data_IF_629131062176
#
_entry.id   IF_629131062176
#
_cell.length_a   1.000
_cell.length_b   1.000
_cell.length_c   1.000
_cell.angle_alpha   90.00
_cell.angle_beta   90.00
_cell.angle_gamma   90.00
#
_symmetry.space_group_name_H-M   'P 1'
#
loop_
_entity.id
_entity.type
_entity.pdbx_description
1 polymer ?
2 water ?
#
# COMPACT_ATOMS: atom_id res chain seq x y z
N UNK A 2 4.91 -12.41 -21.59
CA UNK A 2 4.72 -13.80 -21.17
C UNK A 2 3.82 -13.94 -19.94
N UNK A 3 3.02 -12.92 -19.68
CA UNK A 3 2.08 -12.92 -18.57
C UNK A 3 0.76 -13.22 -19.26
N UNK A 4 -0.26 -13.60 -18.51
CA UNK A 4 -1.55 -13.82 -19.13
C UNK A 4 -2.45 -12.67 -18.69
N UNK A 5 -2.89 -12.71 -17.44
CA UNK A 5 -3.73 -11.66 -16.87
C UNK A 5 -5.13 -11.41 -17.46
N UNK A 6 -6.13 -11.83 -16.72
CA UNK A 6 -7.54 -11.63 -17.08
C UNK A 6 -8.16 -11.01 -15.84
N UNK A 7 -9.04 -10.03 -16.03
CA UNK A 7 -9.70 -9.34 -14.93
C UNK A 7 -11.17 -9.00 -15.21
N UNK A 8 -12.07 -9.47 -14.33
CA UNK A 8 -13.51 -9.23 -14.40
C UNK A 8 -14.30 -9.92 -15.50
N UNK A 9 -13.66 -10.14 -16.65
CA UNK A 9 -14.33 -10.80 -17.77
C UNK A 9 -14.79 -12.19 -17.37
N UNK A 10 -16.02 -12.52 -17.70
CA UNK A 10 -16.53 -13.85 -17.39
C UNK A 10 -16.10 -14.79 -18.49
N UNK A 11 -16.03 -16.07 -18.16
CA UNK A 11 -15.59 -17.05 -19.13
C UNK A 11 -16.66 -17.95 -19.70
N UNK A 12 -16.94 -17.73 -20.98
CA UNK A 12 -17.90 -18.54 -21.70
C UNK A 12 -17.17 -19.87 -21.86
N UNK A 13 -17.92 -20.98 -21.82
CA UNK A 13 -17.31 -22.30 -22.00
C UNK A 13 -16.54 -22.35 -23.34
N UNK A 14 -16.87 -21.42 -24.25
CA UNK A 14 -16.21 -21.32 -25.54
C UNK A 14 -14.76 -20.87 -25.40
N UNK A 15 -14.54 -19.77 -24.67
CA UNK A 15 -13.21 -19.22 -24.48
C UNK A 15 -12.33 -19.96 -23.46
N UNK A 16 -12.96 -20.60 -22.46
CA UNK A 16 -12.21 -21.36 -21.45
C UNK A 16 -11.30 -22.33 -22.20
N UNK A 17 -11.89 -22.95 -23.21
CA UNK A 17 -11.19 -23.90 -24.07
C UNK A 17 -10.06 -23.20 -24.82
N UNK A 18 -10.35 -22.04 -25.39
CA UNK A 18 -9.34 -21.29 -26.12
C UNK A 18 -8.16 -21.03 -25.16
N UNK A 19 -8.46 -20.85 -23.88
CA UNK A 19 -7.43 -20.57 -22.87
C UNK A 19 -6.54 -21.72 -22.41
N UNK A 20 -7.15 -22.75 -21.84
CA UNK A 20 -6.42 -23.89 -21.33
C UNK A 20 -5.04 -24.15 -21.91
N UNK A 21 -4.91 -24.28 -23.25
CA UNK A 21 -3.57 -24.53 -23.81
C UNK A 21 -2.53 -23.45 -23.51
N UNK A 22 -2.95 -22.20 -23.50
CA UNK A 22 -2.05 -21.10 -23.23
C UNK A 22 -1.65 -21.14 -21.75
N UNK A 23 -2.53 -21.66 -20.91
CA UNK A 23 -2.23 -21.79 -19.49
C UNK A 23 -1.02 -22.71 -19.28
N UNK A 24 -0.71 -23.53 -20.29
CA UNK A 24 0.43 -24.47 -20.27
C UNK A 24 1.69 -23.79 -20.77
N UNK A 25 1.55 -22.58 -21.31
CA UNK A 25 2.68 -21.86 -21.89
C UNK A 25 3.28 -20.72 -21.07
N UNK A 26 2.43 -19.80 -20.63
CA UNK A 26 2.86 -18.63 -19.89
C UNK A 26 3.59 -18.77 -18.55
N UNK A 27 4.46 -17.81 -18.28
CA UNK A 27 5.22 -17.80 -17.02
C UNK A 27 4.36 -17.24 -15.90
N UNK A 28 3.48 -16.31 -16.27
CA UNK A 28 2.62 -15.62 -15.32
C UNK A 28 1.15 -15.70 -15.67
N UNK A 29 0.38 -16.39 -14.84
CA UNK A 29 -1.03 -16.53 -15.07
C UNK A 29 -1.77 -15.85 -13.96
N UNK A 30 -2.65 -14.96 -14.35
CA UNK A 30 -3.41 -14.19 -13.40
C UNK A 30 -4.86 -14.32 -13.83
N UNK A 31 -5.67 -14.99 -13.01
CA UNK A 31 -7.08 -15.18 -13.33
C UNK A 31 -7.88 -14.47 -12.24
N UNK A 32 -7.75 -13.15 -12.27
CA UNK A 32 -8.36 -12.23 -11.32
C UNK A 32 -9.84 -11.99 -11.55
N UNK A 33 -10.65 -12.36 -10.57
CA UNK A 33 -12.11 -12.17 -10.62
C UNK A 33 -12.78 -12.62 -11.90
N UNK A 34 -12.64 -13.90 -12.20
CA UNK A 34 -13.28 -14.48 -13.35
C UNK A 34 -14.45 -15.25 -12.74
N UNK A 35 -15.06 -16.19 -13.44
CA UNK A 35 -16.15 -16.90 -12.81
C UNK A 35 -15.72 -18.28 -12.38
N UNK A 36 -14.44 -18.43 -12.08
CA UNK A 36 -13.88 -19.74 -11.74
C UNK A 36 -14.43 -20.49 -10.54
N UNK A 37 -14.98 -21.68 -10.80
CA UNK A 37 -15.52 -22.56 -9.75
C UNK A 37 -14.76 -23.86 -9.83
N UNK A 38 -15.04 -24.78 -8.91
CA UNK A 38 -14.39 -26.08 -8.89
C UNK A 38 -14.35 -26.70 -10.29
N UNK A 39 -15.43 -26.53 -11.04
CA UNK A 39 -15.52 -27.10 -12.39
C UNK A 39 -14.29 -26.78 -13.25
N UNK A 40 -13.69 -25.63 -13.03
CA UNK A 40 -12.54 -25.25 -13.81
C UNK A 40 -11.24 -25.76 -13.24
N UNK A 41 -11.18 -25.90 -11.93
CA UNK A 41 -9.97 -26.37 -11.27
C UNK A 41 -9.41 -27.69 -11.79
N UNK A 42 -10.30 -28.62 -12.12
CA UNK A 42 -9.90 -29.93 -12.67
C UNK A 42 -9.01 -29.61 -13.86
N UNK A 43 -9.53 -28.76 -14.73
CA UNK A 43 -8.81 -28.35 -15.92
C UNK A 43 -7.55 -27.57 -15.56
N UNK A 44 -7.63 -26.69 -14.58
CA UNK A 44 -6.45 -25.96 -14.23
C UNK A 44 -5.34 -26.88 -13.82
N UNK A 45 -5.64 -27.79 -12.88
CA UNK A 45 -4.67 -28.76 -12.42
C UNK A 45 -3.98 -29.39 -13.62
N UNK A 46 -4.77 -29.99 -14.49
CA UNK A 46 -4.25 -30.62 -15.68
C UNK A 46 -3.48 -29.67 -16.61
N UNK A 47 -3.84 -28.40 -16.67
CA UNK A 47 -3.09 -27.54 -17.57
C UNK A 47 -1.83 -27.02 -16.90
N UNK A 48 -1.85 -26.84 -15.60
CA UNK A 48 -0.68 -26.32 -14.93
C UNK A 48 0.48 -27.33 -14.86
N UNK A 49 0.16 -28.61 -14.82
CA UNK A 49 1.20 -29.63 -14.72
C UNK A 49 2.03 -29.76 -16.01
N UNK A 50 1.46 -29.31 -17.14
CA UNK A 50 2.11 -29.34 -18.44
C UNK A 50 2.88 -28.04 -18.72
N UNK A 51 2.93 -27.17 -17.72
CA UNK A 51 3.60 -25.90 -17.86
C UNK A 51 4.97 -25.95 -17.20
N UNK A 52 6.01 -26.16 -18.01
CA UNK A 52 7.39 -26.25 -17.55
C UNK A 52 8.01 -24.90 -17.19
N UNK A 53 7.24 -23.84 -17.23
CA UNK A 53 7.80 -22.53 -16.95
C UNK A 53 6.96 -21.53 -16.14
N UNK A 54 6.00 -22.02 -15.33
CA UNK A 54 5.19 -21.10 -14.55
C UNK A 54 5.97 -20.66 -13.32
N UNK A 55 6.09 -19.36 -13.14
CA UNK A 55 6.79 -18.85 -11.97
C UNK A 55 5.77 -18.26 -11.01
N UNK A 56 4.62 -17.86 -11.54
CA UNK A 56 3.58 -17.31 -10.69
C UNK A 56 2.13 -17.46 -11.17
N UNK A 57 1.30 -17.95 -10.24
CA UNK A 57 -0.11 -18.17 -10.49
C UNK A 57 -0.81 -17.30 -9.50
N UNK A 58 -1.89 -16.69 -9.94
CA UNK A 58 -2.64 -15.83 -9.07
C UNK A 58 -4.09 -16.02 -9.44
N UNK A 59 -4.85 -16.69 -8.57
CA UNK A 59 -6.26 -16.93 -8.83
C UNK A 59 -7.19 -16.12 -7.92
N UNK A 60 -6.95 -14.81 -7.85
CA UNK A 60 -7.72 -13.91 -7.01
C UNK A 60 -9.20 -13.92 -7.29
N UNK A 61 -9.97 -13.62 -6.24
CA UNK A 61 -11.42 -13.50 -6.30
C UNK A 61 -12.12 -14.53 -7.18
N UNK A 62 -12.41 -15.69 -6.58
CA UNK A 62 -13.07 -16.82 -7.26
C UNK A 62 -13.55 -17.74 -6.15
N UNK A 63 -14.72 -18.33 -6.34
CA UNK A 63 -15.23 -19.23 -5.33
C UNK A 63 -14.80 -20.65 -5.67
N UNK A 64 -13.51 -20.96 -5.51
CA UNK A 64 -13.03 -22.30 -5.84
C UNK A 64 -13.39 -23.27 -4.73
N UNK A 65 -13.08 -22.91 -3.49
CA UNK A 65 -13.41 -23.79 -2.39
C UNK A 65 -12.24 -24.68 -2.09
N UNK A 66 -12.31 -25.37 -0.97
CA UNK A 66 -11.25 -26.27 -0.53
C UNK A 66 -10.88 -27.32 -1.59
N UNK A 67 -11.90 -27.96 -2.16
CA UNK A 67 -11.70 -28.98 -3.19
C UNK A 67 -11.05 -28.38 -4.43
N UNK A 68 -11.51 -27.20 -4.81
CA UNK A 68 -10.94 -26.53 -5.97
C UNK A 68 -9.48 -26.26 -5.69
N UNK A 69 -9.23 -25.61 -4.55
CA UNK A 69 -7.88 -25.29 -4.13
C UNK A 69 -6.99 -26.54 -4.17
N UNK A 70 -7.46 -27.58 -3.49
CA UNK A 70 -6.76 -28.85 -3.38
C UNK A 70 -6.24 -29.34 -4.72
N UNK A 71 -7.10 -29.24 -5.74
CA UNK A 71 -6.73 -29.68 -7.07
C UNK A 71 -5.63 -28.80 -7.58
N UNK A 72 -5.85 -27.51 -7.46
CA UNK A 72 -4.88 -26.55 -7.93
C UNK A 72 -3.52 -26.87 -7.39
N UNK A 73 -3.44 -27.11 -6.09
CA UNK A 73 -2.17 -27.39 -5.45
C UNK A 73 -1.57 -28.69 -5.95
N UNK A 74 -2.41 -29.63 -6.36
CA UNK A 74 -1.90 -30.89 -6.87
C UNK A 74 -1.17 -30.72 -8.19
N UNK A 75 -1.75 -29.95 -9.09
CA UNK A 75 -1.13 -29.75 -10.38
C UNK A 75 0.17 -28.99 -10.34
N UNK A 76 0.47 -28.36 -9.20
CA UNK A 76 1.70 -27.59 -9.03
C UNK A 76 2.76 -28.51 -8.49
N UNK A 77 2.30 -29.58 -7.85
CA UNK A 77 3.21 -30.57 -7.30
C UNK A 77 3.65 -31.48 -8.46
N UNK A 78 4.38 -30.91 -9.41
CA UNK A 78 4.86 -31.66 -10.55
C UNK A 78 6.38 -31.52 -10.67
N UNK A 79 7.01 -32.36 -11.50
CA UNK A 79 8.45 -32.36 -11.74
C UNK A 79 9.01 -31.09 -12.37
N UNK A 80 8.19 -30.40 -13.13
CA UNK A 80 8.65 -29.19 -13.78
C UNK A 80 8.19 -27.90 -13.10
N UNK A 81 8.01 -27.93 -11.79
CA UNK A 81 7.59 -26.73 -11.11
C UNK A 81 8.69 -25.98 -10.41
N UNK A 82 8.69 -24.69 -10.67
CA UNK A 82 9.65 -23.76 -10.16
C UNK A 82 8.87 -22.50 -9.76
N UNK A 83 7.61 -22.69 -9.40
CA UNK A 83 6.75 -21.57 -9.04
C UNK A 83 7.30 -20.86 -7.82
N UNK A 84 7.25 -19.52 -7.88
CA UNK A 84 7.74 -18.65 -6.84
C UNK A 84 6.67 -17.85 -6.10
N UNK A 85 5.74 -17.28 -6.85
CA UNK A 85 4.67 -16.53 -6.23
C UNK A 85 3.34 -17.27 -6.42
N UNK A 86 2.56 -17.40 -5.34
CA UNK A 86 1.26 -18.06 -5.41
C UNK A 86 0.21 -17.26 -4.63
N UNK A 87 -0.86 -16.87 -5.30
CA UNK A 87 -1.90 -16.10 -4.65
C UNK A 87 -3.27 -16.74 -4.77
N UNK A 88 -3.74 -17.23 -3.63
CA UNK A 88 -5.04 -17.86 -3.57
C UNK A 88 -5.91 -16.95 -2.76
N UNK A 89 -5.70 -15.65 -2.96
CA UNK A 89 -6.44 -14.63 -2.23
C UNK A 89 -7.91 -14.66 -2.55
N UNK A 90 -8.73 -14.80 -1.52
CA UNK A 90 -10.18 -14.80 -1.66
C UNK A 90 -10.68 -15.94 -2.54
N UNK A 91 -10.49 -17.16 -2.06
CA UNK A 91 -10.95 -18.35 -2.77
C UNK A 91 -11.73 -19.25 -1.86
N UNK A 92 -12.18 -18.71 -0.74
CA UNK A 92 -12.97 -19.49 0.19
C UNK A 92 -12.20 -20.68 0.76
N UNK A 93 -10.89 -20.60 0.82
CA UNK A 93 -10.13 -21.70 1.39
C UNK A 93 -10.49 -21.63 2.85
N UNK A 94 -11.14 -22.69 3.33
CA UNK A 94 -11.58 -22.81 4.72
C UNK A 94 -10.61 -23.74 5.44
N UNK A 95 -10.68 -23.81 6.77
CA UNK A 95 -9.79 -24.67 7.55
C UNK A 95 -9.76 -26.12 7.07
N UNK A 96 -10.89 -26.58 6.53
CA UNK A 96 -11.00 -27.95 6.01
C UNK A 96 -9.94 -28.18 4.93
N UNK A 97 -9.85 -27.23 4.01
CA UNK A 97 -8.89 -27.35 2.95
C UNK A 97 -7.48 -27.06 3.39
N UNK A 98 -7.30 -26.63 4.62
CA UNK A 98 -5.96 -26.30 5.08
C UNK A 98 -5.05 -27.45 5.44
N UNK A 99 -5.62 -28.65 5.57
CA UNK A 99 -4.80 -29.82 5.89
C UNK A 99 -3.82 -30.21 4.79
N UNK A 100 -4.03 -29.62 3.62
CA UNK A 100 -3.19 -29.86 2.44
C UNK A 100 -1.87 -29.11 2.55
N UNK A 101 -1.95 -27.85 2.96
CA UNK A 101 -0.79 -26.97 3.08
C UNK A 101 0.56 -27.57 3.48
N UNK A 102 0.62 -28.34 4.58
CA UNK A 102 1.91 -28.93 4.98
C UNK A 102 2.52 -29.79 3.87
N UNK A 103 1.69 -30.67 3.32
CA UNK A 103 2.11 -31.57 2.26
C UNK A 103 2.44 -30.77 1.01
N UNK A 104 1.82 -29.61 0.83
CA UNK A 104 2.10 -28.79 -0.35
C UNK A 104 3.34 -27.94 -0.12
N UNK A 105 3.35 -27.16 0.95
CA UNK A 105 4.48 -26.31 1.28
C UNK A 105 5.78 -27.07 1.29
N UNK A 106 5.77 -28.27 1.86
CA UNK A 106 6.96 -29.11 1.92
C UNK A 106 7.37 -29.49 0.49
N UNK A 107 6.38 -29.81 -0.34
CA UNK A 107 6.61 -30.21 -1.72
C UNK A 107 7.11 -29.11 -2.65
N UNK A 108 7.00 -27.84 -2.24
CA UNK A 108 7.40 -26.71 -3.08
C UNK A 108 8.52 -25.88 -2.50
N UNK A 109 9.75 -26.26 -2.76
CA UNK A 109 10.90 -25.52 -2.23
C UNK A 109 11.27 -24.27 -3.05
N UNK A 110 10.57 -24.07 -4.18
CA UNK A 110 10.82 -22.90 -5.06
C UNK A 110 9.98 -21.71 -4.67
N UNK A 111 9.00 -21.92 -3.78
CA UNK A 111 8.08 -20.88 -3.37
C UNK A 111 8.70 -19.81 -2.50
N UNK A 112 8.53 -18.55 -2.89
CA UNK A 112 9.06 -17.41 -2.14
C UNK A 112 7.99 -16.67 -1.35
N UNK A 113 6.94 -16.20 -2.03
CA UNK A 113 5.86 -15.49 -1.36
C UNK A 113 4.51 -16.20 -1.57
N UNK A 114 3.65 -16.20 -0.53
CA UNK A 114 2.32 -16.84 -0.57
C UNK A 114 1.22 -15.90 -0.07
N UNK A 115 0.09 -15.85 -0.77
CA UNK A 115 -1.01 -14.97 -0.36
C UNK A 115 -2.28 -15.73 -0.05
N UNK A 116 -2.70 -15.71 1.21
CA UNK A 116 -3.93 -16.41 1.58
C UNK A 116 -5.02 -15.48 2.08
N UNK A 117 -4.78 -14.17 1.98
CA UNK A 117 -5.70 -13.14 2.45
C UNK A 117 -7.16 -13.34 2.06
N UNK A 118 -8.07 -12.73 2.80
CA UNK A 118 -9.50 -12.85 2.55
C UNK A 118 -9.97 -14.30 2.48
N UNK A 119 -9.34 -15.18 3.25
CA UNK A 119 -9.73 -16.57 3.27
C UNK A 119 -9.92 -16.89 4.73
N UNK A 120 -11.10 -17.38 5.09
CA UNK A 120 -11.37 -17.71 6.48
C UNK A 120 -10.61 -18.95 6.95
N UNK A 121 -9.29 -18.84 7.07
CA UNK A 121 -8.50 -19.98 7.51
C UNK A 121 -8.79 -20.31 8.97
N UNK A 122 -9.05 -19.28 9.75
CA UNK A 122 -9.31 -19.49 11.16
C UNK A 122 -8.01 -19.86 11.83
N UNK A 123 -8.02 -19.87 13.14
CA UNK A 123 -6.82 -20.24 13.88
C UNK A 123 -6.46 -21.67 13.55
N UNK A 124 -7.49 -22.46 13.27
CA UNK A 124 -7.32 -23.88 12.95
C UNK A 124 -6.54 -24.04 11.64
N UNK A 125 -6.88 -23.21 10.66
CA UNK A 125 -6.20 -23.24 9.38
C UNK A 125 -4.79 -22.69 9.46
N UNK A 126 -4.56 -21.68 10.29
CA UNK A 126 -3.22 -21.13 10.40
C UNK A 126 -2.31 -22.16 11.03
N UNK A 127 -2.80 -22.77 12.11
CA UNK A 127 -2.06 -23.78 12.84
C UNK A 127 -1.38 -24.78 11.89
N UNK A 128 -2.07 -25.11 10.79
CA UNK A 128 -1.53 -26.04 9.79
C UNK A 128 -0.56 -25.37 8.80
N UNK A 129 -0.82 -24.11 8.47
CA UNK A 129 0.05 -23.36 7.57
C UNK A 129 1.40 -23.22 8.22
N UNK A 130 1.38 -23.01 9.53
CA UNK A 130 2.59 -22.83 10.31
C UNK A 130 3.36 -24.13 10.34
N UNK A 131 2.66 -25.21 10.66
CA UNK A 131 3.27 -26.53 10.73
C UNK A 131 4.00 -26.77 9.39
N UNK A 132 3.44 -26.20 8.33
CA UNK A 132 4.06 -26.33 7.02
C UNK A 132 5.31 -25.47 6.95
N UNK A 133 5.19 -24.20 7.32
CA UNK A 133 6.32 -23.28 7.29
C UNK A 133 7.53 -23.74 8.10
N UNK A 134 7.29 -24.54 9.14
CA UNK A 134 8.35 -25.04 10.02
C UNK A 134 9.33 -26.02 9.34
N UNK A 135 8.82 -26.86 8.45
CA UNK A 135 9.66 -27.81 7.73
C UNK A 135 10.79 -27.05 7.00
N UNK A 136 12.06 -27.50 7.17
CA UNK A 136 13.25 -26.91 6.57
C UNK A 136 13.28 -26.77 5.04
N UNK A 137 12.40 -27.47 4.36
CA UNK A 137 12.34 -27.39 2.90
C UNK A 137 11.55 -26.17 2.41
N UNK A 138 10.90 -25.47 3.35
CA UNK A 138 10.12 -24.28 3.07
C UNK A 138 10.97 -23.03 3.27
N UNK A 139 11.21 -22.31 2.18
CA UNK A 139 12.00 -21.10 2.21
C UNK A 139 11.06 -19.92 1.89
N UNK A 140 9.94 -19.82 2.62
CA UNK A 140 9.00 -18.75 2.36
C UNK A 140 9.48 -17.43 2.94
N UNK A 141 9.58 -16.44 2.07
CA UNK A 141 10.04 -15.10 2.41
C UNK A 141 8.91 -14.09 2.66
N UNK A 142 7.81 -14.18 1.91
CA UNK A 142 6.72 -13.24 2.10
C UNK A 142 5.39 -13.96 2.35
N UNK A 143 4.74 -13.63 3.45
CA UNK A 143 3.49 -14.27 3.81
C UNK A 143 2.39 -13.29 4.11
N UNK A 144 1.32 -13.34 3.33
CA UNK A 144 0.19 -12.44 3.56
C UNK A 144 -1.04 -13.15 4.07
N UNK A 145 -1.43 -12.82 5.29
CA UNK A 145 -2.58 -13.44 5.94
C UNK A 145 -3.63 -12.41 6.38
N UNK A 146 -3.92 -11.42 5.54
CA UNK A 146 -4.89 -10.37 5.85
C UNK A 146 -6.31 -10.91 5.89
N UNK A 147 -7.16 -10.36 6.76
CA UNK A 147 -8.55 -10.79 6.85
C UNK A 147 -8.69 -12.31 6.85
N UNK A 148 -8.02 -12.99 7.77
CA UNK A 148 -8.09 -14.46 7.80
C UNK A 148 -8.79 -15.06 9.00
N UNK A 149 -9.66 -14.28 9.60
CA UNK A 149 -10.42 -14.69 10.77
C UNK A 149 -9.55 -15.29 11.88
N UNK A 150 -8.27 -14.92 11.93
CA UNK A 150 -7.39 -15.39 13.00
C UNK A 150 -7.78 -14.60 14.25
N UNK A 151 -7.17 -14.98 15.37
CA UNK A 151 -7.42 -14.32 16.64
C UNK A 151 -6.14 -14.48 17.47
N UNK A 152 -6.18 -14.11 18.73
CA UNK A 152 -4.98 -14.23 19.53
C UNK A 152 -4.34 -15.63 19.49
N UNK A 153 -5.16 -16.67 19.36
CA UNK A 153 -4.64 -18.03 19.31
C UNK A 153 -3.56 -18.23 18.22
N UNK A 154 -3.79 -17.61 17.08
CA UNK A 154 -2.86 -17.70 15.95
C UNK A 154 -1.47 -17.16 16.26
N UNK A 155 -1.39 -16.16 17.13
CA UNK A 155 -0.09 -15.56 17.43
C UNK A 155 1.02 -16.47 17.97
N UNK A 156 0.66 -17.50 18.73
CA UNK A 156 1.67 -18.41 19.27
C UNK A 156 2.37 -19.19 18.14
N UNK A 157 1.61 -19.88 17.29
CA UNK A 157 2.31 -20.60 16.21
C UNK A 157 3.06 -19.64 15.30
N UNK A 158 2.48 -18.46 15.06
CA UNK A 158 3.12 -17.47 14.22
C UNK A 158 4.43 -17.12 14.86
N UNK A 159 4.40 -16.94 16.17
CA UNK A 159 5.60 -16.62 16.93
C UNK A 159 6.60 -17.75 16.82
N UNK A 160 6.09 -18.98 16.93
CA UNK A 160 6.92 -20.18 16.86
C UNK A 160 7.57 -20.36 15.49
N UNK A 161 6.82 -20.04 14.44
CA UNK A 161 7.31 -20.12 13.08
C UNK A 161 8.44 -19.11 13.04
N UNK A 162 8.10 -17.94 13.56
CA UNK A 162 8.93 -16.75 13.63
C UNK A 162 10.29 -16.93 14.29
N UNK A 163 10.34 -17.59 15.45
CA UNK A 163 11.62 -17.79 16.13
C UNK A 163 12.47 -18.80 15.35
N UNK A 164 11.80 -19.79 14.76
CA UNK A 164 12.47 -20.87 14.04
C UNK A 164 13.01 -20.57 12.66
N UNK A 165 12.15 -20.07 11.78
CA UNK A 165 12.56 -19.78 10.41
C UNK A 165 13.68 -18.74 10.38
N UNK A 166 14.28 -18.59 9.21
CA UNK A 166 15.36 -17.64 9.02
C UNK A 166 15.18 -16.91 7.68
N UNK A 167 14.18 -17.32 6.91
CA UNK A 167 13.97 -16.74 5.60
C UNK A 167 12.90 -15.66 5.46
N UNK A 168 11.88 -15.72 6.30
CA UNK A 168 10.78 -14.76 6.24
C UNK A 168 11.25 -13.28 6.30
N UNK A 169 10.88 -12.49 5.29
CA UNK A 169 11.23 -11.07 5.23
C UNK A 169 10.01 -10.19 5.44
N UNK A 170 8.85 -10.65 4.98
CA UNK A 170 7.64 -9.90 5.11
C UNK A 170 6.51 -10.63 5.86
N UNK A 171 5.94 -10.00 6.86
CA UNK A 171 4.83 -10.58 7.60
C UNK A 171 3.70 -9.57 7.65
N UNK A 172 2.55 -9.97 7.15
CA UNK A 172 1.40 -9.11 7.13
C UNK A 172 0.22 -9.82 7.75
N UNK A 173 -0.28 -9.26 8.83
CA UNK A 173 -1.41 -9.87 9.48
C UNK A 173 -2.48 -8.84 9.75
N UNK A 174 -2.58 -7.88 8.84
CA UNK A 174 -3.57 -6.82 8.97
C UNK A 174 -5.00 -7.38 9.00
N UNK A 175 -5.92 -6.62 9.57
CA UNK A 175 -7.32 -7.00 9.59
C UNK A 175 -7.67 -8.35 10.21
N UNK A 176 -6.93 -8.69 11.26
CA UNK A 176 -7.20 -9.91 12.02
C UNK A 176 -7.26 -9.35 13.43
N UNK A 177 -8.21 -9.80 14.23
CA UNK A 177 -8.28 -9.28 15.58
C UNK A 177 -7.41 -10.02 16.61
N UNK A 178 -6.09 -9.90 16.46
CA UNK A 178 -5.16 -10.57 17.34
C UNK A 178 -5.16 -9.97 18.76
N UNK A 179 -5.66 -8.75 18.88
CA UNK A 179 -5.74 -8.09 20.19
C UNK A 179 -4.41 -7.75 20.84
N UNK A 180 -4.50 -7.00 21.94
CA UNK A 180 -3.32 -6.58 22.70
C UNK A 180 -2.50 -7.79 23.12
N UNK A 181 -3.18 -8.78 23.68
CA UNK A 181 -2.51 -9.98 24.15
C UNK A 181 -1.79 -10.73 23.02
N UNK A 182 -2.47 -10.86 21.88
CA UNK A 182 -1.89 -11.57 20.76
C UNK A 182 -0.68 -10.84 20.22
N UNK A 183 -0.84 -9.56 19.93
CA UNK A 183 0.24 -8.72 19.42
C UNK A 183 1.45 -8.85 20.34
N UNK A 184 1.19 -8.90 21.65
CA UNK A 184 2.26 -9.04 22.64
C UNK A 184 3.00 -10.35 22.45
N UNK A 185 2.27 -11.41 22.12
CA UNK A 185 2.89 -12.71 21.87
C UNK A 185 3.68 -12.65 20.55
N UNK A 186 3.00 -12.20 19.51
CA UNK A 186 3.57 -12.09 18.19
C UNK A 186 4.86 -11.34 18.21
N UNK A 187 4.82 -10.15 18.80
CA UNK A 187 5.99 -9.31 18.88
C UNK A 187 7.08 -9.95 19.70
N UNK A 188 6.66 -10.66 20.74
CA UNK A 188 7.63 -11.33 21.60
C UNK A 188 8.46 -12.30 20.76
N UNK A 189 7.80 -12.99 19.84
CA UNK A 189 8.48 -13.95 18.97
C UNK A 189 9.45 -13.25 18.06
N UNK A 190 9.10 -12.03 17.68
CA UNK A 190 9.95 -11.25 16.79
C UNK A 190 11.25 -10.87 17.49
N UNK A 191 11.14 -10.43 18.74
CA UNK A 191 12.29 -9.99 19.53
C UNK A 191 13.46 -10.98 19.56
N UNK A 192 13.15 -12.23 19.84
CA UNK A 192 14.17 -13.28 19.89
C UNK A 192 14.18 -14.19 18.66
N UNK A 193 13.82 -13.64 17.50
CA UNK A 193 13.83 -14.40 16.26
C UNK A 193 15.21 -14.34 15.64
N UNK A 194 15.40 -15.14 14.60
CA UNK A 194 16.68 -15.19 13.90
C UNK A 194 16.60 -14.63 12.49
N UNK A 195 15.39 -14.49 11.95
CA UNK A 195 15.24 -13.96 10.60
C UNK A 195 15.31 -12.45 10.57
N UNK A 196 15.88 -11.89 9.51
CA UNK A 196 15.97 -10.44 9.40
C UNK A 196 14.73 -9.89 8.70
N UNK A 197 13.64 -9.79 9.45
CA UNK A 197 12.37 -9.29 8.94
C UNK A 197 12.54 -7.87 8.41
N UNK A 198 11.79 -7.54 7.37
CA UNK A 198 11.86 -6.24 6.74
C UNK A 198 10.54 -5.49 6.70
N UNK A 199 9.46 -6.19 6.43
CA UNK A 199 8.16 -5.57 6.33
C UNK A 199 7.22 -6.19 7.33
N UNK A 200 6.65 -5.38 8.21
CA UNK A 200 5.74 -5.89 9.22
C UNK A 200 4.47 -5.04 9.20
N UNK A 201 3.36 -5.64 8.81
CA UNK A 201 2.13 -4.90 8.73
C UNK A 201 1.10 -5.39 9.74
N UNK A 202 0.72 -4.51 10.67
CA UNK A 202 -0.24 -4.82 11.73
C UNK A 202 -1.47 -3.90 11.70
N UNK A 203 -2.05 -3.73 10.53
CA UNK A 203 -3.19 -2.85 10.38
C UNK A 203 -4.49 -3.39 10.99
N UNK A 204 -5.24 -2.52 11.65
CA UNK A 204 -6.52 -2.88 12.24
C UNK A 204 -6.47 -4.20 12.98
N UNK A 205 -5.50 -4.36 13.87
CA UNK A 205 -5.41 -5.60 14.64
C UNK A 205 -5.78 -5.31 16.10
N UNK A 206 -6.34 -4.12 16.33
CA UNK A 206 -6.71 -3.78 17.68
C UNK A 206 -5.52 -3.62 18.61
N UNK A 207 -4.45 -2.98 18.15
CA UNK A 207 -3.30 -2.75 19.02
C UNK A 207 -3.74 -1.63 19.98
N UNK A 208 -2.98 -1.49 21.07
CA UNK A 208 -3.26 -0.49 22.09
C UNK A 208 -1.91 0.12 22.49
N UNK A 209 -1.93 1.30 23.15
CA UNK A 209 -0.68 1.94 23.56
C UNK A 209 0.32 0.99 24.22
N UNK A 210 -0.19 0.05 25.00
CA UNK A 210 0.68 -0.94 25.66
C UNK A 210 1.57 -1.67 24.68
N UNK A 211 1.02 -2.05 23.52
CA UNK A 211 1.79 -2.76 22.50
C UNK A 211 2.93 -1.86 22.03
N UNK A 212 2.76 -0.54 22.20
CA UNK A 212 3.79 0.37 21.80
C UNK A 212 5.00 0.14 22.67
N UNK A 213 4.79 -0.31 23.91
CA UNK A 213 5.95 -0.56 24.76
C UNK A 213 6.86 -1.62 24.16
N UNK A 214 6.24 -2.60 23.51
CA UNK A 214 6.97 -3.71 22.93
C UNK A 214 7.56 -3.33 21.61
N UNK A 215 6.72 -2.84 20.71
CA UNK A 215 7.20 -2.43 19.41
C UNK A 215 8.40 -1.50 19.61
N UNK A 216 8.37 -0.70 20.67
CA UNK A 216 9.46 0.25 20.94
C UNK A 216 10.76 -0.52 20.96
N UNK A 217 10.77 -1.63 21.68
CA UNK A 217 11.97 -2.43 21.78
C UNK A 217 12.37 -3.08 20.50
N UNK A 218 11.44 -3.81 19.88
CA UNK A 218 11.73 -4.50 18.64
C UNK A 218 12.28 -3.48 17.64
N UNK A 219 11.52 -2.42 17.41
CA UNK A 219 11.93 -1.36 16.50
C UNK A 219 13.36 -0.91 16.78
N UNK A 220 13.64 -0.68 18.05
CA UNK A 220 14.95 -0.21 18.49
C UNK A 220 16.14 -1.06 18.03
N UNK A 221 15.98 -2.40 18.08
CA UNK A 221 17.05 -3.34 17.71
C UNK A 221 16.88 -4.06 16.39
N UNK A 222 15.69 -3.97 15.79
CA UNK A 222 15.51 -4.63 14.49
C UNK A 222 16.11 -3.77 13.38
N UNK A 223 17.39 -3.98 13.15
CA UNK A 223 18.13 -3.27 12.13
C UNK A 223 17.64 -3.54 10.73
N UNK A 224 17.10 -4.75 10.51
CA UNK A 224 16.63 -5.16 9.18
C UNK A 224 15.31 -4.56 8.72
N UNK A 225 14.50 -4.12 9.67
CA UNK A 225 13.19 -3.53 9.42
C UNK A 225 13.25 -2.36 8.44
N UNK A 226 12.30 -2.29 7.51
CA UNK A 226 12.29 -1.19 6.53
C UNK A 226 10.94 -0.54 6.39
N UNK A 227 9.87 -1.28 6.63
CA UNK A 227 8.55 -0.67 6.49
C UNK A 227 7.67 -1.14 7.62
N UNK A 228 7.04 -0.23 8.33
CA UNK A 228 6.22 -0.64 9.44
C UNK A 228 4.87 0.00 9.34
N UNK A 229 3.86 -0.82 9.09
CA UNK A 229 2.47 -0.39 8.98
C UNK A 229 1.75 -0.67 10.31
N UNK A 230 1.11 0.34 10.88
CA UNK A 230 0.38 0.19 12.15
C UNK A 230 -0.91 0.99 12.12
N UNK A 231 -1.36 1.36 10.92
CA UNK A 231 -2.56 2.15 10.82
C UNK A 231 -3.78 1.53 11.46
N UNK A 232 -4.86 2.29 11.44
CA UNK A 232 -6.14 1.91 12.01
C UNK A 232 -6.02 1.15 13.31
N UNK A 233 -5.21 1.68 14.21
CA UNK A 233 -5.05 1.12 15.54
C UNK A 233 -5.17 2.33 16.49
N UNK A 234 -5.80 2.14 17.64
CA UNK A 234 -5.97 3.24 18.56
C UNK A 234 -4.79 3.42 19.49
N UNK A 235 -3.65 3.83 18.94
CA UNK A 235 -2.45 4.01 19.76
C UNK A 235 -2.43 5.36 20.45
N UNK A 236 -2.94 6.37 19.78
CA UNK A 236 -3.01 7.70 20.34
C UNK A 236 -1.66 8.32 20.59
N UNK A 237 -1.65 9.56 21.06
CA UNK A 237 -0.38 10.23 21.32
C UNK A 237 0.42 9.43 22.36
N UNK A 238 -0.29 8.81 23.30
CA UNK A 238 0.41 8.03 24.33
C UNK A 238 1.30 6.97 23.69
N UNK A 239 0.72 6.20 22.77
CA UNK A 239 1.46 5.16 22.10
C UNK A 239 2.61 5.71 21.30
N UNK A 240 2.36 6.82 20.61
CA UNK A 240 3.41 7.42 19.80
C UNK A 240 4.61 7.76 20.65
N UNK A 241 4.35 8.34 21.82
CA UNK A 241 5.46 8.72 22.69
C UNK A 241 6.33 7.55 23.04
N UNK A 242 5.72 6.40 23.32
CA UNK A 242 6.47 5.17 23.67
C UNK A 242 7.23 4.73 22.44
N UNK A 243 6.56 4.75 21.31
CA UNK A 243 7.18 4.33 20.08
C UNK A 243 8.40 5.15 19.69
N UNK A 244 8.31 6.46 19.92
CA UNK A 244 9.40 7.33 19.52
C UNK A 244 10.82 7.04 19.92
N UNK A 245 11.09 6.81 21.19
CA UNK A 245 12.50 6.52 21.50
C UNK A 245 13.02 5.30 20.73
N UNK A 246 12.12 4.37 20.42
CA UNK A 246 12.51 3.22 19.64
C UNK A 246 12.94 3.69 18.25
N UNK A 247 12.21 4.63 17.68
CA UNK A 247 12.59 5.14 16.37
C UNK A 247 13.89 5.95 16.33
N UNK A 248 14.36 6.44 17.48
CA UNK A 248 15.61 7.22 17.45
C UNK A 248 16.86 6.34 17.61
N UNK A 249 16.68 5.03 17.68
CA UNK A 249 17.85 4.17 17.85
C UNK A 249 18.75 4.26 16.65
N UNK A 250 20.05 4.38 16.88
CA UNK A 250 20.96 4.46 15.74
C UNK A 250 21.00 3.15 14.95
N UNK A 251 20.22 2.17 15.37
CA UNK A 251 20.18 0.88 14.68
C UNK A 251 18.93 0.72 13.85
N UNK A 252 17.97 1.61 14.06
CA UNK A 252 16.71 1.59 13.34
C UNK A 252 16.86 2.32 12.03
N UNK A 253 16.71 1.60 10.92
CA UNK A 253 16.82 2.14 9.57
C UNK A 253 15.42 2.22 8.97
N UNK A 254 14.40 2.32 9.81
CA UNK A 254 13.02 2.38 9.35
C UNK A 254 12.88 3.43 8.29
N UNK A 255 12.36 3.04 7.13
CA UNK A 255 12.17 3.90 5.96
C UNK A 255 10.73 4.32 5.76
N UNK A 256 9.81 3.37 5.88
CA UNK A 256 8.41 3.70 5.69
C UNK A 256 7.66 3.49 7.01
N UNK A 257 6.97 4.51 7.50
CA UNK A 257 6.23 4.46 8.76
C UNK A 257 4.79 4.81 8.43
N UNK A 258 3.89 3.87 8.62
CA UNK A 258 2.51 4.09 8.29
C UNK A 258 1.72 4.18 9.59
N UNK A 259 1.27 5.38 9.93
CA UNK A 259 0.53 5.63 11.15
C UNK A 259 -0.80 6.31 10.85
N UNK A 260 -1.52 5.84 9.84
CA UNK A 260 -2.81 6.46 9.48
C UNK A 260 -3.94 6.06 10.48
N UNK A 261 -4.97 6.91 10.61
CA UNK A 261 -6.06 6.67 11.54
C UNK A 261 -5.52 6.03 12.84
N UNK A 262 -4.62 6.70 13.52
CA UNK A 262 -4.07 6.16 14.75
C UNK A 262 -4.40 7.00 15.97
N UNK A 263 -5.46 7.79 15.85
CA UNK A 263 -5.95 8.65 16.93
C UNK A 263 -4.80 9.50 17.51
N UNK A 264 -4.01 10.06 16.59
CA UNK A 264 -2.88 10.90 16.96
C UNK A 264 -3.42 12.32 16.82
N UNK A 265 -2.78 13.30 17.48
CA UNK A 265 -3.20 14.71 17.40
C UNK A 265 -1.94 15.53 17.42
N UNK A 266 -2.08 16.85 17.41
CA UNK A 266 -0.93 17.73 17.48
C UNK A 266 0.03 17.36 18.65
N UNK A 267 -0.53 17.02 19.80
CA UNK A 267 0.30 16.67 20.95
C UNK A 267 1.24 15.58 20.50
N UNK A 268 0.70 14.58 19.80
CA UNK A 268 1.54 13.48 19.37
C UNK A 268 2.54 13.85 18.30
N UNK A 269 2.06 14.65 17.37
CA UNK A 269 2.85 15.11 16.25
C UNK A 269 4.16 15.79 16.68
N UNK A 270 4.18 16.36 17.89
CA UNK A 270 5.38 17.02 18.39
C UNK A 270 6.41 15.94 18.56
N UNK A 271 5.99 14.85 19.16
CA UNK A 271 6.87 13.73 19.40
C UNK A 271 7.41 13.22 18.09
N UNK A 272 6.55 13.09 17.08
CA UNK A 272 7.00 12.62 15.78
C UNK A 272 8.12 13.46 15.19
N UNK A 273 7.98 14.78 15.33
CA UNK A 273 8.97 15.71 14.80
C UNK A 273 10.41 15.53 15.28
N UNK A 274 10.62 15.12 16.53
CA UNK A 274 11.99 14.91 16.99
C UNK A 274 12.58 13.80 16.12
N UNK A 275 11.79 12.77 15.88
CA UNK A 275 12.20 11.65 15.05
C UNK A 275 12.47 12.16 13.65
N UNK A 276 11.52 12.94 13.15
CA UNK A 276 11.59 13.48 11.80
C UNK A 276 12.82 14.28 11.50
N UNK A 277 13.36 14.91 12.52
CA UNK A 277 14.56 15.71 12.40
C UNK A 277 15.83 14.87 12.47
N UNK A 278 15.86 13.91 13.38
CA UNK A 278 17.05 13.08 13.56
C UNK A 278 17.27 11.95 12.60
N UNK A 279 16.21 11.29 12.15
CA UNK A 279 16.38 10.13 11.29
C UNK A 279 16.48 10.47 9.83
N UNK A 280 17.70 10.42 9.29
CA UNK A 280 17.87 10.73 7.88
C UNK A 280 17.30 9.63 6.97
N UNK A 281 17.11 8.42 7.52
CA UNK A 281 16.58 7.29 6.75
C UNK A 281 15.08 7.26 6.58
N UNK A 282 14.33 7.63 7.62
CA UNK A 282 12.87 7.64 7.54
C UNK A 282 12.59 8.50 6.35
N UNK A 283 11.91 7.94 5.35
CA UNK A 283 11.60 8.63 4.10
C UNK A 283 10.14 8.72 3.72
N UNK A 284 9.26 7.94 4.37
CA UNK A 284 7.84 7.98 4.03
C UNK A 284 7.00 7.92 5.30
N UNK A 285 6.10 8.88 5.45
CA UNK A 285 5.29 8.97 6.64
C UNK A 285 3.89 9.27 6.23
N UNK A 286 2.98 8.40 6.64
CA UNK A 286 1.59 8.65 6.32
C UNK A 286 0.97 8.90 7.66
N UNK A 287 0.28 10.02 7.76
CA UNK A 287 -0.36 10.43 8.99
C UNK A 287 -1.77 10.72 8.69
N UNK A 288 -2.22 10.32 7.49
CA UNK A 288 -3.59 10.56 7.03
C UNK A 288 -4.62 10.09 8.02
N UNK A 289 -5.81 10.71 8.02
CA UNK A 289 -6.88 10.32 8.94
C UNK A 289 -6.74 10.69 10.42
N UNK A 290 -5.62 11.25 10.80
CA UNK A 290 -5.44 11.67 12.18
C UNK A 290 -5.95 13.10 12.28
N UNK A 291 -6.59 13.45 13.39
CA UNK A 291 -7.08 14.82 13.51
C UNK A 291 -5.97 15.76 13.96
N UNK A 292 -4.98 15.95 13.10
CA UNK A 292 -3.83 16.79 13.42
C UNK A 292 -4.14 18.26 13.48
N UNK A 293 -4.99 18.73 12.58
CA UNK A 293 -5.34 20.14 12.54
C UNK A 293 -4.22 21.04 12.05
N UNK A 294 -4.53 22.31 11.86
CA UNK A 294 -3.53 23.27 11.40
C UNK A 294 -2.37 23.42 12.38
N UNK A 295 -2.58 23.12 13.66
CA UNK A 295 -1.46 23.29 14.58
C UNK A 295 -0.44 22.22 14.22
N UNK A 296 -0.94 21.03 13.89
CA UNK A 296 -0.10 19.91 13.55
C UNK A 296 0.60 20.09 12.23
N UNK A 297 -0.11 20.67 11.27
CA UNK A 297 0.45 20.91 9.97
C UNK A 297 1.67 21.80 10.16
N UNK A 298 1.51 22.78 11.04
CA UNK A 298 2.56 23.74 11.34
C UNK A 298 3.78 23.03 11.84
N UNK A 299 3.58 22.20 12.86
CA UNK A 299 4.67 21.43 13.43
C UNK A 299 5.35 20.61 12.34
N UNK A 300 4.57 19.90 11.53
CA UNK A 300 5.19 19.13 10.47
C UNK A 300 6.08 20.06 9.66
N UNK A 301 5.58 21.24 9.28
CA UNK A 301 6.38 22.17 8.50
C UNK A 301 7.62 22.66 9.25
N UNK A 302 7.46 22.90 10.54
CA UNK A 302 8.56 23.34 11.36
C UNK A 302 9.70 22.38 11.08
N UNK A 303 9.39 21.10 11.13
CA UNK A 303 10.37 20.05 10.91
C UNK A 303 10.86 20.04 9.49
N UNK A 304 9.93 20.05 8.54
CA UNK A 304 10.31 20.00 7.15
C UNK A 304 11.23 21.13 6.70
N UNK A 305 11.40 22.15 7.53
CA UNK A 305 12.28 23.27 7.21
C UNK A 305 13.71 23.03 7.66
N UNK A 306 13.88 22.12 8.62
CA UNK A 306 15.19 21.77 9.09
C UNK A 306 15.85 21.03 7.93
N UNK A 307 17.02 21.51 7.47
CA UNK A 307 17.75 20.89 6.36
C UNK A 307 18.26 19.46 6.64
N UNK A 308 18.29 19.10 7.93
CA UNK A 308 18.70 17.76 8.32
C UNK A 308 17.56 16.73 8.18
N UNK A 309 16.39 17.21 7.77
CA UNK A 309 15.19 16.39 7.57
C UNK A 309 15.12 15.93 6.14
N UNK A 310 15.02 14.61 5.96
CA UNK A 310 15.01 14.07 4.62
C UNK A 310 13.77 13.34 4.13
N UNK A 311 12.62 13.62 4.73
CA UNK A 311 11.35 12.99 4.39
C UNK A 311 11.05 13.21 2.92
N UNK A 312 10.67 12.15 2.21
CA UNK A 312 10.34 12.30 0.80
C UNK A 312 8.87 12.30 0.50
N UNK A 313 8.07 11.58 1.29
CA UNK A 313 6.63 11.53 1.11
C UNK A 313 5.90 11.76 2.41
N UNK A 314 4.94 12.66 2.37
CA UNK A 314 4.18 12.95 3.55
C UNK A 314 2.75 12.87 3.10
N UNK A 315 1.99 12.06 3.83
CA UNK A 315 0.57 11.90 3.57
C UNK A 315 -0.19 12.47 4.77
N UNK A 316 -1.04 13.46 4.52
CA UNK A 316 -1.82 14.06 5.59
C UNK A 316 -3.22 14.31 5.10
N UNK A 317 -3.73 13.29 4.41
CA UNK A 317 -5.06 13.24 3.85
C UNK A 317 -6.11 13.16 5.01
N UNK A 318 -7.21 13.88 4.84
CA UNK A 318 -8.26 13.84 5.84
C UNK A 318 -7.70 14.08 7.22
N UNK A 319 -6.99 15.19 7.41
CA UNK A 319 -6.41 15.50 8.70
C UNK A 319 -6.98 16.79 9.31
N UNK A 320 -8.16 17.21 8.88
CA UNK A 320 -8.78 18.42 9.44
C UNK A 320 -7.88 19.61 9.24
N UNK A 321 -7.39 19.80 8.04
CA UNK A 321 -6.52 20.94 7.83
C UNK A 321 -7.40 21.88 7.06
N UNK A 322 -7.25 23.17 7.33
CA UNK A 322 -8.01 24.23 6.65
C UNK A 322 -7.08 25.05 5.77
N UNK A 323 -7.60 26.09 5.14
CA UNK A 323 -6.79 26.94 4.31
C UNK A 323 -5.82 27.68 5.22
N UNK A 324 -6.10 27.73 6.53
CA UNK A 324 -5.22 28.46 7.49
C UNK A 324 -3.76 28.01 7.56
N UNK A 325 -3.47 26.80 7.10
CA UNK A 325 -2.11 26.25 7.16
C UNK A 325 -1.39 26.33 5.83
N UNK A 326 -2.09 26.79 4.80
CA UNK A 326 -1.45 26.86 3.52
C UNK A 326 -0.21 27.73 3.49
N UNK A 327 -0.20 28.78 4.32
CA UNK A 327 0.95 29.68 4.40
C UNK A 327 2.20 28.93 4.79
N UNK A 328 2.07 27.99 5.72
CA UNK A 328 3.22 27.22 6.14
C UNK A 328 3.57 26.20 5.07
N UNK A 329 2.62 25.38 4.64
CA UNK A 329 2.91 24.39 3.61
C UNK A 329 3.61 25.10 2.43
N UNK A 330 3.18 26.32 2.17
CA UNK A 330 3.71 27.17 1.10
C UNK A 330 5.16 27.51 1.34
N UNK A 331 5.40 28.14 2.46
CA UNK A 331 6.73 28.52 2.85
C UNK A 331 7.64 27.29 2.83
N UNK A 332 7.27 26.23 3.54
CA UNK A 332 8.09 25.00 3.56
C UNK A 332 8.37 24.54 2.14
N UNK A 333 7.33 24.54 1.30
CA UNK A 333 7.47 24.14 -0.09
C UNK A 333 8.47 24.99 -0.85
N UNK A 334 8.74 26.19 -0.39
CA UNK A 334 9.68 27.04 -1.10
C UNK A 334 11.12 26.82 -0.69
N UNK A 335 11.33 26.30 0.52
CA UNK A 335 12.70 26.10 0.99
C UNK A 335 13.16 24.68 1.18
N UNK A 336 12.31 23.71 0.86
CA UNK A 336 12.66 22.31 1.05
C UNK A 336 13.02 21.60 -0.24
N UNK A 337 14.19 20.98 -0.26
CA UNK A 337 14.64 20.26 -1.46
C UNK A 337 14.75 18.74 -1.31
N UNK A 338 13.80 18.15 -0.59
CA UNK A 338 13.74 16.72 -0.37
C UNK A 338 12.34 16.16 -0.51
N UNK A 339 11.33 16.88 -0.04
CA UNK A 339 9.95 16.44 -0.15
C UNK A 339 9.61 16.38 -1.64
N UNK A 340 9.27 15.19 -2.11
CA UNK A 340 8.94 14.98 -3.52
C UNK A 340 7.47 14.73 -3.74
N UNK A 341 6.82 14.25 -2.70
CA UNK A 341 5.42 13.89 -2.77
C UNK A 341 4.66 14.35 -1.52
N UNK A 342 3.60 15.13 -1.73
CA UNK A 342 2.77 15.65 -0.64
C UNK A 342 1.32 15.34 -1.01
N UNK A 343 0.64 14.71 -0.05
CA UNK A 343 -0.74 14.28 -0.17
C UNK A 343 -1.63 15.09 0.78
N UNK A 344 -2.38 16.01 0.19
CA UNK A 344 -3.26 16.89 0.96
C UNK A 344 -4.76 16.72 0.68
N UNK A 345 -5.15 15.61 0.07
CA UNK A 345 -6.55 15.38 -0.22
C UNK A 345 -7.50 15.29 0.97
N UNK A 346 -8.79 15.50 0.67
CA UNK A 346 -9.86 15.45 1.66
C UNK A 346 -9.67 16.41 2.81
N UNK A 347 -9.23 17.61 2.45
CA UNK A 347 -8.99 18.67 3.39
C UNK A 347 -9.69 19.86 2.81
N UNK A 348 -10.17 20.74 3.68
CA UNK A 348 -10.89 21.95 3.28
C UNK A 348 -9.96 23.13 2.96
N UNK A 349 -9.19 23.02 1.88
CA UNK A 349 -8.27 24.08 1.51
C UNK A 349 -8.96 25.21 0.72
N UNK A 350 -9.95 24.85 -0.09
CA UNK A 350 -10.69 25.85 -0.84
C UNK A 350 -9.81 26.59 -1.81
N UNK A 351 -10.40 27.48 -2.60
CA UNK A 351 -9.65 28.25 -3.59
C UNK A 351 -8.62 29.15 -2.99
N UNK A 352 -8.90 29.68 -1.82
CA UNK A 352 -7.95 30.58 -1.21
C UNK A 352 -6.76 29.82 -0.69
N UNK A 353 -6.96 28.65 -0.10
CA UNK A 353 -5.84 27.88 0.41
C UNK A 353 -5.01 27.38 -0.76
N UNK A 354 -5.67 26.95 -1.83
CA UNK A 354 -4.99 26.42 -3.01
C UNK A 354 -4.14 27.46 -3.76
N UNK A 355 -4.55 28.71 -3.78
CA UNK A 355 -3.76 29.76 -4.47
C UNK A 355 -2.43 29.97 -3.75
N UNK A 356 -2.44 29.88 -2.43
CA UNK A 356 -1.24 30.06 -1.65
C UNK A 356 -0.24 29.01 -2.06
N UNK A 357 -0.70 27.77 -2.25
CA UNK A 357 0.24 26.73 -2.63
C UNK A 357 0.69 27.01 -4.02
N UNK A 358 -0.24 27.50 -4.82
CA UNK A 358 0.02 27.81 -6.23
C UNK A 358 1.08 28.87 -6.42
N UNK A 359 1.13 29.87 -5.53
CA UNK A 359 2.13 30.94 -5.68
C UNK A 359 3.50 30.44 -5.25
N UNK A 360 3.54 29.73 -4.13
CA UNK A 360 4.78 29.15 -3.63
C UNK A 360 5.42 28.31 -4.71
N UNK A 361 4.71 27.30 -5.20
CA UNK A 361 5.26 26.40 -6.22
C UNK A 361 5.61 27.08 -7.52
N UNK A 362 5.19 28.33 -7.66
CA UNK A 362 5.45 29.08 -8.88
C UNK A 362 6.88 29.57 -8.97
N UNK A 363 7.53 29.73 -7.83
CA UNK A 363 8.93 30.16 -7.80
C UNK A 363 9.79 29.08 -8.47
N UNK A 364 11.03 29.42 -8.85
CA UNK A 364 11.83 28.37 -9.45
C UNK A 364 12.64 27.72 -8.32
N UNK A 365 13.26 26.59 -8.60
CA UNK A 365 14.04 25.93 -7.59
C UNK A 365 13.16 25.24 -6.56
N UNK A 366 12.02 24.74 -7.02
CA UNK A 366 11.11 24.01 -6.15
C UNK A 366 11.29 22.55 -6.53
N UNK A 367 11.15 21.67 -5.57
CA UNK A 367 11.35 20.27 -5.85
C UNK A 367 10.12 19.39 -5.81
N UNK A 368 9.03 19.83 -5.18
CA UNK A 368 7.82 18.98 -5.12
C UNK A 368 7.51 18.39 -6.49
N UNK A 369 7.37 17.07 -6.56
CA UNK A 369 7.10 16.33 -7.78
C UNK A 369 5.68 15.78 -7.91
N UNK A 370 5.02 15.46 -6.80
CA UNK A 370 3.66 14.94 -6.86
C UNK A 370 2.82 15.67 -5.86
N UNK A 371 1.79 16.34 -6.33
CA UNK A 371 0.95 17.09 -5.44
C UNK A 371 -0.49 16.64 -5.57
N UNK A 372 -1.06 16.13 -4.48
CA UNK A 372 -2.44 15.69 -4.48
C UNK A 372 -3.44 16.62 -3.80
N UNK A 373 -4.52 16.95 -4.51
CA UNK A 373 -5.52 17.87 -4.02
C UNK A 373 -6.96 17.40 -4.21
N UNK A 374 -7.15 16.09 -4.19
CA UNK A 374 -8.48 15.56 -4.33
C UNK A 374 -9.35 16.00 -3.17
N UNK A 375 -10.63 16.27 -3.43
CA UNK A 375 -11.60 16.67 -2.40
C UNK A 375 -11.15 17.81 -1.49
N UNK A 376 -10.71 18.92 -2.08
CA UNK A 376 -10.26 20.04 -1.28
C UNK A 376 -11.13 21.24 -1.46
N UNK A 377 -12.20 21.08 -2.21
CA UNK A 377 -13.17 22.12 -2.48
C UNK A 377 -12.70 23.14 -3.49
N UNK A 378 -11.92 22.67 -4.46
CA UNK A 378 -11.44 23.55 -5.50
C UNK A 378 -12.67 23.77 -6.40
N UNK A 379 -12.83 24.98 -6.89
CA UNK A 379 -13.95 25.30 -7.78
C UNK A 379 -13.35 25.65 -9.13
N UNK A 380 -14.16 26.15 -10.04
CA UNK A 380 -13.64 26.48 -11.34
C UNK A 380 -12.64 27.64 -11.27
N UNK A 381 -12.82 28.52 -10.29
CA UNK A 381 -11.93 29.66 -10.08
C UNK A 381 -10.59 29.18 -9.58
N UNK A 382 -10.61 28.13 -8.77
CA UNK A 382 -9.38 27.60 -8.23
C UNK A 382 -8.56 27.14 -9.39
N UNK A 383 -9.21 26.48 -10.35
CA UNK A 383 -8.53 25.97 -11.54
C UNK A 383 -7.68 27.03 -12.24
N UNK A 384 -8.07 28.30 -12.09
CA UNK A 384 -7.33 29.38 -12.72
C UNK A 384 -5.92 29.43 -12.16
N UNK A 385 -5.84 29.46 -10.83
CA UNK A 385 -4.58 29.49 -10.11
C UNK A 385 -3.71 28.35 -10.58
N UNK A 386 -4.28 27.15 -10.49
CA UNK A 386 -3.57 25.95 -10.89
C UNK A 386 -3.14 26.01 -12.33
N UNK A 387 -4.02 26.46 -13.21
CA UNK A 387 -3.64 26.51 -14.61
C UNK A 387 -2.39 27.39 -14.81
N UNK A 388 -2.32 28.52 -14.11
CA UNK A 388 -1.14 29.36 -14.24
C UNK A 388 0.07 28.62 -13.74
N UNK A 389 -0.07 28.01 -12.55
CA UNK A 389 0.98 27.25 -11.92
C UNK A 389 1.63 26.33 -12.91
N UNK A 390 0.80 25.55 -13.58
CA UNK A 390 1.30 24.62 -14.56
C UNK A 390 2.19 25.22 -15.63
N UNK A 391 2.10 26.53 -15.85
CA UNK A 391 2.93 27.16 -16.89
C UNK A 391 4.24 27.69 -16.32
N UNK A 392 4.24 27.99 -15.03
CA UNK A 392 5.38 28.57 -14.37
C UNK A 392 6.31 27.59 -13.71
N UNK A 393 5.72 26.73 -12.90
CA UNK A 393 6.44 25.73 -12.15
C UNK A 393 7.04 24.64 -13.05
N UNK A 394 8.28 24.19 -12.77
CA UNK A 394 8.90 23.13 -13.58
C UNK A 394 9.15 21.79 -12.88
N UNK A 395 8.87 21.71 -11.58
CA UNK A 395 9.10 20.47 -10.84
C UNK A 395 8.03 19.40 -10.86
N UNK A 396 6.77 19.79 -10.96
CA UNK A 396 5.67 18.82 -10.94
C UNK A 396 5.57 17.83 -12.07
N UNK A 397 5.17 16.61 -11.72
CA UNK A 397 5.00 15.55 -12.69
C UNK A 397 3.61 14.95 -12.66
N UNK A 398 3.06 14.80 -11.46
CA UNK A 398 1.71 14.25 -11.26
C UNK A 398 0.90 15.26 -10.43
N UNK A 399 -0.31 15.59 -10.88
CA UNK A 399 -1.15 16.50 -10.12
C UNK A 399 -2.51 15.80 -10.05
N UNK A 400 -3.02 15.61 -8.84
CA UNK A 400 -4.32 14.96 -8.66
C UNK A 400 -5.32 15.99 -8.22
N UNK A 401 -6.39 16.14 -9.01
CA UNK A 401 -7.44 17.10 -8.71
C UNK A 401 -8.82 16.43 -8.60
N UNK A 402 -8.77 15.13 -8.40
CA UNK A 402 -9.96 14.32 -8.23
C UNK A 402 -10.94 14.83 -7.19
N UNK A 403 -12.20 14.60 -7.54
CA UNK A 403 -13.38 14.92 -6.73
C UNK A 403 -13.53 16.32 -6.18
N UNK A 404 -13.30 17.34 -7.00
CA UNK A 404 -13.48 18.71 -6.51
C UNK A 404 -14.71 19.28 -7.18
N UNK A 405 -14.92 20.57 -7.02
CA UNK A 405 -16.08 21.24 -7.57
C UNK A 405 -15.70 21.84 -8.88
N UNK A 406 -15.35 20.98 -9.81
CA UNK A 406 -14.89 21.36 -11.10
C UNK A 406 -15.74 20.87 -12.25
N UNK A 407 -16.08 21.79 -13.17
CA UNK A 407 -16.86 21.44 -14.33
C UNK A 407 -16.08 21.83 -15.55
N UNK A 408 -16.74 21.84 -16.70
CA UNK A 408 -16.12 22.17 -17.98
C UNK A 408 -15.11 23.32 -18.01
N UNK A 409 -15.53 24.52 -17.58
CA UNK A 409 -14.58 25.63 -17.61
C UNK A 409 -13.28 25.36 -16.90
N UNK A 410 -13.36 24.93 -15.64
CA UNK A 410 -12.17 24.61 -14.87
C UNK A 410 -11.27 23.69 -15.65
N UNK A 411 -11.82 22.55 -16.06
CA UNK A 411 -11.03 21.61 -16.84
C UNK A 411 -10.42 22.25 -18.08
N UNK A 412 -11.23 22.96 -18.84
CA UNK A 412 -10.75 23.60 -20.08
C UNK A 412 -9.50 24.44 -19.87
N UNK A 413 -9.49 25.18 -18.79
CA UNK A 413 -8.33 25.95 -18.43
C UNK A 413 -7.15 25.01 -18.23
N UNK A 414 -7.34 23.94 -17.47
CA UNK A 414 -6.26 22.99 -17.27
C UNK A 414 -5.74 22.56 -18.62
N UNK A 415 -6.63 22.24 -19.54
CA UNK A 415 -6.18 21.81 -20.86
C UNK A 415 -5.36 22.86 -21.58
N UNK A 416 -5.78 24.10 -21.47
CA UNK A 416 -5.04 25.16 -22.11
C UNK A 416 -3.61 25.08 -21.66
N UNK A 417 -3.39 24.94 -20.37
CA UNK A 417 -2.04 24.85 -19.83
C UNK A 417 -1.31 23.62 -20.38
N UNK A 418 -2.03 22.52 -20.47
CA UNK A 418 -1.38 21.31 -20.90
C UNK A 418 -0.98 21.27 -22.32
N UNK A 419 -1.64 22.03 -23.17
CA UNK A 419 -1.32 22.01 -24.60
C UNK A 419 0.00 22.74 -24.93
N UNK A 420 0.59 23.38 -23.93
CA UNK A 420 1.84 24.10 -24.16
C UNK A 420 3.08 23.18 -24.18
N UNK A 421 4.11 23.54 -24.97
CA UNK A 421 5.28 22.67 -25.01
C UNK A 421 6.10 22.77 -23.73
N UNK A 422 6.06 23.93 -23.10
CA UNK A 422 6.81 24.10 -21.88
C UNK A 422 6.28 23.28 -20.74
N UNK A 423 4.98 23.00 -20.75
CA UNK A 423 4.33 22.23 -19.69
C UNK A 423 4.86 20.79 -19.63
N UNK A 424 5.35 20.38 -18.46
CA UNK A 424 5.91 19.04 -18.29
C UNK A 424 5.19 18.10 -17.31
N UNK A 425 3.92 18.37 -17.04
CA UNK A 425 3.16 17.53 -16.14
C UNK A 425 3.01 16.24 -16.92
N UNK A 426 3.27 15.11 -16.29
CA UNK A 426 3.14 13.84 -16.98
C UNK A 426 1.84 13.14 -16.63
N UNK A 427 1.04 13.75 -15.76
CA UNK A 427 -0.18 13.09 -15.35
C UNK A 427 -1.09 14.02 -14.59
N UNK A 428 -2.32 14.17 -15.08
CA UNK A 428 -3.33 15.02 -14.45
C UNK A 428 -4.39 14.02 -14.07
N UNK A 429 -4.63 13.87 -12.78
CA UNK A 429 -5.61 12.90 -12.33
C UNK A 429 -6.93 13.57 -12.00
N UNK A 430 -7.95 13.16 -12.74
CA UNK A 430 -9.26 13.72 -12.57
C UNK A 430 -10.44 12.78 -12.33
N UNK A 431 -10.30 11.82 -11.43
CA UNK A 431 -11.41 10.93 -11.15
C UNK A 431 -12.57 11.70 -10.54
N UNK A 432 -13.76 11.14 -10.70
CA UNK A 432 -14.99 11.72 -10.15
C UNK A 432 -15.18 13.18 -10.57
N UNK A 433 -14.87 13.44 -11.83
CA UNK A 433 -15.03 14.76 -12.42
C UNK A 433 -15.72 14.46 -13.73
N UNK A 434 -16.63 15.34 -14.14
CA UNK A 434 -17.37 15.10 -15.37
C UNK A 434 -17.36 16.28 -16.32
N UNK A 435 -17.66 16.02 -17.58
CA UNK A 435 -17.65 17.10 -18.55
C UNK A 435 -18.42 16.75 -19.79
N UNK A 436 -18.89 17.78 -20.48
CA UNK A 436 -19.68 17.61 -21.69
C UNK A 436 -18.88 16.99 -22.82
N UNK A 437 -19.62 16.48 -23.81
CA UNK A 437 -19.01 15.85 -24.98
C UNK A 437 -17.97 16.75 -25.61
N UNK A 438 -18.22 18.06 -25.61
CA UNK A 438 -17.29 19.01 -26.19
C UNK A 438 -15.90 18.96 -25.53
N UNK A 439 -15.88 19.08 -24.21
CA UNK A 439 -14.62 19.07 -23.47
C UNK A 439 -13.87 17.79 -23.74
N UNK A 440 -14.59 16.67 -23.71
CA UNK A 440 -14.00 15.36 -23.98
C UNK A 440 -13.30 15.33 -25.34
N UNK A 441 -13.97 15.82 -26.39
CA UNK A 441 -13.38 15.82 -27.72
C UNK A 441 -12.13 16.68 -27.73
N UNK A 442 -12.14 17.78 -26.99
CA UNK A 442 -10.96 18.63 -26.90
C UNK A 442 -9.85 17.83 -26.20
N UNK A 443 -10.25 17.02 -25.22
CA UNK A 443 -9.37 16.18 -24.41
C UNK A 443 -8.71 15.06 -25.18
N UNK A 444 -9.51 14.34 -25.97
CA UNK A 444 -9.00 13.22 -26.76
C UNK A 444 -7.97 13.75 -27.74
N UNK A 445 -8.16 14.99 -28.17
CA UNK A 445 -7.23 15.63 -29.10
C UNK A 445 -5.88 15.81 -28.42
N UNK A 446 -5.89 16.48 -27.27
CA UNK A 446 -4.67 16.73 -26.50
C UNK A 446 -3.87 15.44 -26.33
N UNK A 447 -4.54 14.33 -26.03
CA UNK A 447 -3.89 13.04 -25.83
C UNK A 447 -3.24 12.47 -27.10
N UNK A 448 -3.36 13.21 -28.19
CA UNK A 448 -2.79 12.81 -29.46
C UNK A 448 -1.72 13.76 -29.95
N UNK A 449 -1.69 14.97 -29.39
CA UNK A 449 -0.72 15.98 -29.78
C UNK A 449 0.52 15.85 -28.90
N UNK A 450 0.33 15.27 -27.72
CA UNK A 450 1.41 15.07 -26.74
C UNK A 450 1.19 13.70 -26.07
N UNK A 451 1.83 12.63 -26.59
CA UNK A 451 1.62 11.32 -25.95
C UNK A 451 2.31 11.13 -24.58
N UNK A 452 3.29 11.99 -24.25
CA UNK A 452 3.98 11.88 -22.96
C UNK A 452 3.22 12.53 -21.82
N UNK A 453 1.90 12.36 -21.85
CA UNK A 453 0.99 12.93 -20.86
C UNK A 453 -0.32 12.19 -20.91
N UNK A 454 -0.83 11.85 -19.74
CA UNK A 454 -2.10 11.17 -19.65
C UNK A 454 -2.98 11.88 -18.63
N UNK A 455 -4.21 12.14 -19.05
CA UNK A 455 -5.20 12.76 -18.22
C UNK A 455 -6.06 11.59 -17.74
N UNK A 456 -5.83 11.15 -16.52
CA UNK A 456 -6.56 10.00 -15.95
C UNK A 456 -7.93 10.40 -15.41
N UNK A 457 -8.89 9.49 -15.52
CA UNK A 457 -10.25 9.73 -15.06
C UNK A 457 -11.01 8.43 -14.94
#
# INVERSE_FOLDING_TARGET
XMNLDIHCEQLSDARWTELLPLLQQYEVVRLDDCGLTEEHCKDIGSALRANPSLTELCLRTNELGDAGVHLVLQGLQSPTCKIQKLSLQNCSLTEAGCGVLPSTLRSLPTLRELHLSDNPLGDAGLRLLCEGLLDPQCHLEKLQLEYCRLTAASCEPLASVLRATRALKELTVSNNDIGEAGARVLGQGLADSACQLETLRLENCGLTPANCKDLCGIVASQASLRELDLGSNGLGDAGIAELCPGLLSPASRLKTLWLWECDITASGCRDLCRVLQAKETLKELSLAGNKLGDEGARLLCESLLQPGCQLESLWVKSCSLTAACCQHVSLMLTQNKHLLELQLSSNKLGDSGIQELCQALSQPGTTLRVLCLGDCEVTNSGCSSLASLLLANRSLRELDLSNNCVGDPGVLQLLGSLEQPGCALEQLVLYDTYWTEEVEDRLQALEGSKPGLRVIS
#
